data_IF_261117143721
#
_entry.id   IF_261117143721
#
_cell.length_a   1.000
_cell.length_b   1.000
_cell.length_c   1.000
_cell.angle_alpha   90.00
_cell.angle_beta   90.00
_cell.angle_gamma   90.00
#
_symmetry.space_group_name_H-M   'P 1'
#
loop_
_entity.id
_entity.type
_entity.pdbx_description
1 polymer ?
#
# COMPACT_ATOMS: atom_id res chain seq x y z
N UNK A 1 -25.92 3.71 0.00
CA UNK A 1 -27.08 3.67 0.91
C UNK A 1 -27.17 4.72 1.44
N UNK A 2 -26.19 5.45 1.85
CA UNK A 2 -26.91 6.62 2.66
C UNK A 2 -28.07 7.71 2.36
N UNK A 3 -28.45 7.83 1.15
CA UNK A 3 -29.64 8.33 0.48
C UNK A 3 -30.74 7.42 0.63
N UNK A 4 -30.97 6.07 0.79
CA UNK A 4 -31.80 5.16 1.35
C UNK A 4 -32.07 5.26 2.59
N UNK A 5 -31.12 5.34 3.45
CA UNK A 5 -30.87 5.60 5.24
C UNK A 5 -31.63 6.85 5.59
N UNK A 6 -31.17 7.82 4.30
CA UNK A 6 -31.75 8.90 4.74
C UNK A 6 -33.11 9.04 4.54
N UNK A 7 -32.94 8.80 3.17
CA UNK A 7 -35.31 8.63 3.10
C UNK A 7 -35.94 8.13 3.73
N UNK A 8 -35.23 6.35 4.53
CA UNK A 8 -36.81 6.04 5.10
C UNK A 8 -36.05 6.03 6.57
N UNK A 9 -35.26 7.16 6.80
CA UNK A 9 -35.07 7.33 8.67
C UNK A 9 -34.69 5.99 8.81
N UNK A 10 -33.74 5.17 8.48
CA UNK A 10 -33.25 3.75 8.82
C UNK A 10 -31.52 4.06 9.10
N UNK A 11 -31.10 3.33 9.82
CA UNK A 11 -29.80 2.71 9.90
C UNK A 11 -29.42 2.15 8.51
N UNK A 12 -28.27 2.35 8.31
CA UNK A 12 -27.41 2.26 7.41
C UNK A 12 -27.43 0.49 7.45
N UNK A 13 -27.43 0.31 8.51
CA UNK A 13 -27.05 -1.67 8.34
C UNK A 13 -28.62 -2.54 8.32
N UNK A 14 -29.63 -1.68 8.76
CA UNK A 14 -31.06 -1.84 8.60
C UNK A 14 -31.72 -1.99 7.36
N UNK A 15 -30.70 -0.88 6.36
CA UNK A 15 -31.07 -0.87 5.06
C UNK A 15 -30.31 -1.90 3.88
N UNK A 16 -28.81 -2.32 4.54
CA UNK A 16 -28.19 -3.03 3.97
C UNK A 16 -29.09 -5.15 4.51
N UNK A 17 -29.59 -4.78 5.68
CA UNK A 17 -30.04 -6.42 5.88
C UNK A 17 -31.12 -6.34 5.05
N UNK A 18 -32.37 -5.69 4.57
CA UNK A 18 -33.14 -5.35 3.99
C UNK A 18 -33.29 -5.75 2.79
N UNK A 19 -32.29 -4.86 2.20
CA UNK A 19 -31.87 -5.04 0.78
C UNK A 19 -31.12 -6.67 0.48
N UNK A 20 -30.18 -7.10 1.17
CA UNK A 20 -30.02 -8.77 1.47
C UNK A 20 -31.50 -9.95 1.24
N UNK A 21 -32.27 -9.17 2.26
CA UNK A 21 -32.99 -9.99 2.64
C UNK A 21 -34.26 -10.16 1.40
N UNK A 22 -34.37 -8.74 0.92
CA UNK A 22 -35.39 -9.24 -0.60
C UNK A 22 -34.90 -9.67 -1.72
N UNK A 23 -32.98 -10.21 -2.11
CA UNK A 23 -32.43 -10.17 -2.93
C UNK A 23 -32.31 -9.58 -3.76
N UNK A 24 -31.51 -8.29 -3.36
CA UNK A 24 -30.94 -7.13 -4.21
C UNK A 24 -29.60 -7.62 -4.33
N UNK A 25 -28.65 -7.96 -4.95
CA UNK A 25 -27.61 -7.91 -4.89
C UNK A 25 -26.76 -6.22 -4.62
N UNK A 26 -25.99 -6.63 -3.55
CA UNK A 26 -25.04 -5.37 -3.43
C UNK A 26 -23.88 -5.34 -4.01
N UNK A 27 -23.19 -4.27 -4.38
CA UNK A 27 -21.73 -4.26 -4.87
C UNK A 27 -21.05 -5.15 -3.88
N UNK A 28 -19.78 -6.09 -4.17
CA UNK A 28 -19.25 -6.86 -3.84
C UNK A 28 -18.52 -5.93 -2.87
N UNK A 29 -18.36 -6.30 -1.87
CA UNK A 29 -17.22 -5.19 -0.75
C UNK A 29 -15.68 -5.58 -1.20
N UNK A 30 -15.75 -7.03 -1.53
CA UNK A 30 -14.32 -7.39 -1.44
C UNK A 30 -13.38 -7.54 -3.16
N UNK A 31 -14.20 -7.06 -3.68
CA UNK A 31 -13.60 -6.15 -5.00
C UNK A 31 -12.36 -5.95 -4.71
N UNK A 32 -11.18 -6.26 -4.69
CA UNK A 32 -9.82 -5.66 -4.31
C UNK A 32 -9.61 -4.77 -5.30
N UNK A 33 -9.94 -3.23 -4.59
CA UNK A 33 -9.65 -1.93 -4.77
C UNK A 33 -8.28 -1.62 -5.24
N UNK A 34 -8.03 -1.17 -6.83
CA UNK A 34 -6.41 -1.06 -7.02
C UNK A 34 -5.94 0.19 -6.01
N UNK A 35 -4.73 -0.01 -5.24
CA UNK A 35 -4.57 0.96 -3.81
C UNK A 35 -4.64 2.42 -4.41
N UNK A 36 -4.56 3.18 -3.78
CA UNK A 36 -5.04 4.74 -3.96
C UNK A 36 -3.91 4.97 -4.98
N UNK A 37 -2.23 3.99 -4.05
CA UNK A 37 -0.95 4.64 -4.34
C UNK A 37 -0.55 3.14 -4.76
N UNK A 38 0.58 3.35 -5.79
CA UNK A 38 1.09 1.97 -6.10
C UNK A 38 2.25 1.93 -4.97
N UNK A 39 2.56 0.70 -4.26
CA UNK A 39 3.87 -0.07 -3.20
C UNK A 39 5.43 0.94 -4.49
N UNK A 40 5.71 0.88 -3.00
CA UNK A 40 6.88 1.91 -3.27
C UNK A 40 7.92 0.34 -3.97
N UNK A 41 8.47 0.82 -5.03
CA UNK A 41 9.27 0.28 -5.97
C UNK A 41 8.53 -0.47 -7.19
N UNK A 42 7.17 -0.28 -7.73
CA UNK A 42 6.31 0.03 -8.38
C UNK A 42 5.97 1.11 -8.72
N UNK A 43 5.73 1.11 -10.23
CA UNK A 43 4.96 2.80 -10.93
C UNK A 43 4.10 2.01 -12.09
N UNK A 44 3.36 2.40 -12.41
CA UNK A 44 2.12 2.35 -13.10
C UNK A 44 2.45 3.41 -14.62
N UNK A 45 2.27 2.05 -15.58
CA UNK A 45 2.75 2.95 -17.01
C UNK A 45 2.01 2.32 -17.76
N UNK A 46 1.15 3.13 -18.58
CA UNK A 46 -0.23 2.92 -19.68
C UNK A 46 -0.80 1.46 -18.68
N UNK A 47 -1.18 1.40 -17.65
CA UNK A 47 -2.33 0.84 -16.76
C UNK A 47 -1.25 -0.56 -16.19
N UNK A 48 -0.02 -1.28 -16.64
CA UNK A 48 0.51 -2.07 -16.02
C UNK A 48 1.43 -1.60 -14.88
N UNK A 49 1.54 -2.72 -14.10
CA UNK A 49 2.57 -2.36 -12.59
C UNK A 49 4.06 -2.89 -13.87
N UNK A 50 5.01 -1.31 -13.81
CA UNK A 50 6.28 -1.90 -13.81
C UNK A 50 7.11 -1.27 -12.80
N UNK A 51 8.06 -2.03 -12.30
CA UNK A 51 9.46 -2.01 -11.65
C UNK A 51 9.94 -0.57 -11.91
N UNK A 52 9.81 0.39 -10.66
CA UNK A 52 10.83 1.36 -10.98
C UNK A 52 12.43 1.06 -10.36
N UNK A 53 13.28 1.18 -11.01
CA UNK A 53 14.67 1.17 -11.12
C UNK A 53 15.31 1.61 -9.86
N UNK A 54 15.17 2.84 -9.55
CA UNK A 54 16.03 3.79 -8.61
C UNK A 54 14.82 3.50 -7.72
N UNK A 55 13.65 3.43 -7.30
CA UNK A 55 12.93 2.97 -6.11
C UNK A 55 13.76 1.33 -5.61
N UNK A 56 13.58 0.76 -6.53
CA UNK A 56 14.19 -0.65 -6.41
C UNK A 56 15.18 -0.97 -6.01
N UNK A 57 16.24 -0.17 -6.74
CA UNK A 57 17.17 0.13 -5.76
C UNK A 57 17.60 0.61 -4.29
N UNK A 58 16.80 1.45 -4.30
CA UNK A 58 16.31 2.00 -2.65
C UNK A 58 16.09 1.06 -1.57
N UNK A 59 15.29 0.13 -2.40
CA UNK A 59 14.73 -0.86 -1.51
C UNK A 59 15.79 -2.03 -1.10
N UNK A 60 16.67 -2.43 -2.05
CA UNK A 60 17.68 -3.29 -2.05
C UNK A 60 18.46 -3.12 -0.99
N UNK A 61 18.97 -1.23 -1.16
CA UNK A 61 19.90 -0.88 0.00
C UNK A 61 19.43 -1.12 1.52
N UNK A 62 18.27 -0.64 1.70
CA UNK A 62 17.26 -1.29 2.61
C UNK A 62 17.57 -2.86 3.64
N UNK A 63 17.02 -3.66 2.70
CA UNK A 63 17.07 -4.79 2.75
C UNK A 63 18.38 -5.48 3.28
N UNK A 64 19.67 -4.59 2.58
CA UNK A 64 20.66 -4.81 2.68
C UNK A 64 21.25 -4.16 4.31
N UNK A 65 20.81 -3.03 4.85
CA UNK A 65 21.13 -2.89 5.91
C UNK A 65 20.18 -3.16 6.89
N UNK A 66 19.27 -3.91 7.08
CA UNK A 66 18.04 -4.45 7.68
C UNK A 66 19.34 -5.89 7.61
N UNK A 67 19.58 -6.72 6.58
CA UNK A 67 20.05 -7.80 6.87
C UNK A 67 21.52 -7.10 7.75
N UNK A 68 21.77 -6.50 7.89
CA UNK A 68 23.13 -5.83 8.60
C UNK A 68 22.96 -6.33 10.30
N UNK A 69 21.63 -6.36 10.37
CA UNK A 69 21.13 -5.95 11.90
C UNK A 69 20.77 -4.28 11.95
N UNK A 70 20.79 -3.71 11.44
CA UNK A 70 20.06 -2.10 11.78
C UNK A 70 18.97 -1.96 11.72
N UNK A 71 18.46 -1.52 13.15
CA UNK A 71 17.48 -0.78 13.84
C UNK A 71 16.92 -0.11 12.70
N UNK A 72 15.33 -0.37 12.51
CA UNK A 72 14.67 0.62 11.22
C UNK A 72 15.26 2.45 11.63
N UNK A 73 15.71 2.81 12.87
CA UNK A 73 15.63 4.19 12.69
C UNK A 73 17.32 4.28 12.39
N UNK A 74 18.13 3.77 12.49
CA UNK A 74 19.30 3.73 12.12
C UNK A 74 19.42 3.69 10.53
N UNK A 75 18.38 3.11 10.03
CA UNK A 75 18.18 2.87 8.58
C UNK A 75 17.65 4.59 8.08
N UNK A 76 17.07 5.07 7.94
CA UNK A 76 16.10 6.31 8.01
C UNK A 76 17.28 7.28 8.30
N UNK A 77 17.96 6.99 9.59
CA UNK A 77 19.01 8.39 9.75
C UNK A 77 20.29 7.72 8.39
N UNK A 78 20.65 6.45 8.02
CA UNK A 78 21.37 6.23 6.81
C UNK A 78 21.05 6.73 6.07
N UNK A 79 19.60 6.84 5.25
CA UNK A 79 19.08 7.17 4.49
C UNK A 79 18.65 8.50 4.31
N UNK A 80 18.66 9.42 5.35
CA UNK A 80 18.68 10.75 4.94
C UNK A 80 19.81 11.52 5.33
N UNK A 81 20.82 10.59 5.36
CA UNK A 81 22.85 11.55 6.01
C UNK A 81 22.77 11.26 4.36
N UNK A 82 22.57 10.10 4.01
CA UNK A 82 23.20 9.75 2.31
C UNK A 82 22.21 10.79 1.28
N UNK A 83 21.33 11.42 1.68
CA UNK A 83 20.59 12.14 0.87
C UNK A 83 19.83 11.36 0.06
N UNK A 84 19.31 10.32 0.12
CA UNK A 84 18.70 9.52 -0.81
C UNK A 84 17.32 9.60 -1.01
N UNK A 85 17.06 10.11 -2.03
CA UNK A 85 15.43 10.42 -2.61
C UNK A 85 14.87 9.81 -2.49
N UNK A 86 13.53 10.14 -1.69
CA UNK A 86 12.14 9.04 -1.72
C UNK A 86 11.46 9.72 -2.71
N UNK A 87 10.40 8.91 -2.86
CA UNK A 87 9.10 9.49 -3.69
C UNK A 87 8.65 10.58 -4.05
N UNK A 88 8.96 11.46 -3.43
CA UNK A 88 8.64 12.92 -3.36
C UNK A 88 9.77 13.28 -3.10
N UNK A 89 10.40 13.78 -4.63
CA UNK A 89 11.74 14.58 -3.99
C UNK A 89 11.82 15.47 -3.32
N UNK A 90 12.99 16.24 -2.48
CA UNK A 90 13.32 16.63 -1.28
C UNK A 90 12.50 16.49 -0.30
N UNK A 91 11.62 15.32 -0.25
CA UNK A 91 11.47 14.52 1.31
C UNK A 91 11.87 13.90 2.20
N UNK A 92 12.62 13.65 3.34
CA UNK A 92 12.87 12.67 4.14
C UNK A 92 12.25 11.57 4.51
N UNK A 93 13.46 10.74 4.87
CA UNK A 93 12.69 9.41 5.19
C UNK A 93 11.97 9.29 6.40
N UNK A 94 10.83 8.93 6.51
CA UNK A 94 10.54 8.41 8.06
C UNK A 94 10.25 6.86 8.68
N UNK A 95 10.11 6.93 9.62
CA UNK A 95 10.26 5.17 10.24
C UNK A 95 9.19 4.86 9.44
N UNK A 96 7.77 4.91 9.67
CA UNK A 96 7.03 4.31 9.11
C UNK A 96 7.10 3.79 7.86
N UNK A 97 7.61 4.51 6.78
CA UNK A 97 7.76 4.70 5.98
C UNK A 97 8.47 3.61 5.61
N UNK A 98 10.28 3.45 6.18
CA UNK A 98 11.10 2.67 6.38
C UNK A 98 10.39 1.49 6.11
N UNK A 99 9.78 0.50 7.16
CA UNK A 99 9.35 0.18 7.75
C UNK A 99 7.94 -0.95 6.84
N UNK A 100 7.05 -0.01 6.55
CA UNK A 100 6.26 -0.33 5.46
C UNK A 100 7.10 -1.01 4.05
N UNK A 101 8.02 -0.28 3.54
CA UNK A 101 8.87 -1.02 2.31
C UNK A 101 9.33 -2.32 2.60
N UNK A 102 10.03 -2.23 4.04
CA UNK A 102 10.85 -3.78 4.48
C UNK A 102 9.16 -4.60 4.32
N UNK A 103 8.38 -4.19 4.91
CA UNK A 103 7.17 -4.94 4.99
C UNK A 103 6.77 -5.94 3.53
N UNK A 104 6.56 -5.16 2.50
CA UNK A 104 6.60 -5.44 1.08
C UNK A 104 6.99 -6.63 0.50
N UNK A 105 8.24 -6.80 0.74
CA UNK A 105 8.99 -7.76 0.23
C UNK A 105 9.58 -9.09 1.14
N UNK A 106 8.57 -9.17 2.03
CA UNK A 106 8.63 -10.52 3.03
C UNK A 106 7.51 -11.55 1.98
N UNK A 107 6.85 -11.31 0.94
CA UNK A 107 6.51 -12.22 0.37
C UNK A 107 7.44 -12.58 -1.02
N UNK A 108 7.95 -13.64 -0.69
CA UNK A 108 8.89 -13.84 -1.74
C UNK A 108 7.84 -14.56 -3.32
N UNK A 109 7.90 -13.95 -4.14
CA UNK A 109 7.10 -14.68 -5.24
C UNK A 109 7.68 -15.89 -5.65
N UNK A 110 6.76 -16.50 -5.24
CA UNK A 110 6.61 -18.15 -5.32
C UNK A 110 5.98 -18.13 -7.06
N UNK A 111 7.23 -17.47 -8.05
CA UNK A 111 7.05 -17.83 -9.38
C UNK A 111 6.37 -19.50 -9.72
N UNK A 112 5.87 -20.27 -9.40
CA UNK A 112 6.07 -21.47 -10.35
C UNK A 112 6.61 -21.51 -11.45
N UNK A 113 7.64 -22.52 -12.11
CA UNK A 113 7.87 -22.95 -13.12
C UNK A 113 7.12 -23.44 -14.15
#
# INVERSE_FOLDING_TARGET
MDEIAALTVSSKKTVRRYLLHFGIPLRPQDEVRPLKQERFGMRRVNGALVVNKAEATTLARMHALRNQGRSIREIVDILNDLKIPTRKRGAKWHVKTVFQCLKLVSMPNSTNA
#
